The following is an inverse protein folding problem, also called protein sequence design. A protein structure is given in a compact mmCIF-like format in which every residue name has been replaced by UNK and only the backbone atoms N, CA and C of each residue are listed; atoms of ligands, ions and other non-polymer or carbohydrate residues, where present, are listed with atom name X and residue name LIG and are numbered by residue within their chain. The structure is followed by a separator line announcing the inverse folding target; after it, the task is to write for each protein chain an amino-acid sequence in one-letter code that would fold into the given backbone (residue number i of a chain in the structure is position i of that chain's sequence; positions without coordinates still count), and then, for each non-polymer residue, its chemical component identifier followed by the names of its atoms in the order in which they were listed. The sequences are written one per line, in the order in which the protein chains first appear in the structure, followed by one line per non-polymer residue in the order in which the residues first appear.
data_IF_668123667888
#
_entry.id   IF_668123667888
#
_cell.length_a   1.000
_cell.length_b   1.000
_cell.length_c   1.000
_cell.angle_alpha   90.00
_cell.angle_beta   90.00
_cell.angle_gamma   90.00
#
_symmetry.space_group_name_H-M   'P 1'
#
loop_
_entity.id
_entity.type
_entity.pdbx_description
1 polymer ?
#
# COMPACT_ATOMS: atom_id res chain seq x y z
N UNK A 1 -32.47 -21.19 1.74
CA UNK A 1 -31.52 -20.51 1.16
C UNK A 1 -29.84 -21.33 0.41
N UNK A 2 -29.68 -21.86 -0.10
CA UNK A 2 -28.38 -22.48 -0.55
C UNK A 2 -27.57 -21.49 -0.20
N UNK A 3 -26.52 -21.89 0.92
CA UNK A 3 -25.12 -21.58 0.84
C UNK A 3 -24.51 -21.57 0.25
N UNK A 4 -24.04 -20.00 -0.57
CA UNK A 4 -22.90 -20.41 -1.89
C UNK A 4 -21.56 -20.88 -1.22
N UNK A 5 -21.08 -21.05 -1.79
CA UNK A 5 -19.59 -21.67 -2.37
C UNK A 5 -18.47 -19.68 -2.02
N UNK A 6 -17.30 -20.53 -1.18
CA UNK A 6 -16.19 -18.89 -1.35
C UNK A 6 -16.23 -18.70 -2.61
N UNK A 7 -16.03 -19.75 -3.81
CA UNK A 7 -15.74 -19.71 -4.79
C UNK A 7 -16.90 -18.62 -5.63
N UNK A 8 -18.27 -18.87 -5.44
CA UNK A 8 -19.05 -17.98 -6.16
C UNK A 8 -19.38 -17.01 -5.59
N UNK A 9 -19.31 -16.30 -4.25
CA UNK A 9 -18.79 -15.12 -3.71
C UNK A 9 -17.81 -14.54 -4.21
N UNK A 10 -16.45 -15.09 -4.50
CA UNK A 10 -15.48 -14.71 -5.23
C UNK A 10 -15.86 -13.93 -6.67
N UNK A 11 -16.39 -15.22 -7.35
CA UNK A 11 -17.19 -14.43 -8.67
C UNK A 11 -18.11 -13.13 -8.05
N UNK A 12 -18.90 -13.09 -7.57
CA UNK A 12 -19.69 -12.35 -7.38
C UNK A 12 -18.56 -10.67 -7.28
N UNK A 13 -17.81 -10.58 -6.43
CA UNK A 13 -16.87 -9.69 -5.99
C UNK A 13 -16.08 -9.23 -7.17
N UNK A 14 -15.73 -10.10 -7.73
CA UNK A 14 -14.88 -9.95 -9.21
C UNK A 14 -15.50 -9.14 -9.96
N UNK A 15 -17.25 -9.60 -10.74
CA UNK A 15 -18.09 -8.97 -11.12
C UNK A 15 -18.58 -7.64 -10.68
N UNK A 16 -18.90 -7.16 -9.45
CA UNK A 16 -18.71 -6.04 -8.73
C UNK A 16 -17.67 -4.97 -9.20
N UNK A 17 -16.66 -5.54 -8.88
CA UNK A 17 -15.06 -4.97 -9.58
C UNK A 17 -15.40 -4.20 -11.04
N UNK A 18 -15.51 -5.03 -11.96
CA UNK A 18 -16.01 -5.12 -13.06
C UNK A 18 -16.65 -4.26 -13.45
N UNK A 19 -18.23 -3.46 -12.98
CA UNK A 19 -19.05 -3.06 -13.18
C UNK A 19 -18.76 -1.60 -12.78
N UNK A 20 -18.03 -1.60 -11.30
CA UNK A 20 -17.46 -0.26 -10.86
C UNK A 20 -16.39 -0.04 -11.80
N UNK A 21 -15.93 -0.79 -12.06
CA UNK A 21 -14.28 -0.18 -13.61
C UNK A 21 -15.22 0.47 -14.93
N UNK A 22 -16.09 0.18 -15.25
CA UNK A 22 -17.24 0.43 -16.48
C UNK A 22 -17.81 1.61 -16.06
N UNK A 23 -17.91 2.32 -14.76
CA UNK A 23 -18.47 3.34 -14.32
C UNK A 23 -19.94 3.27 -14.15
N UNK A 24 -20.31 1.90 -13.89
CA UNK A 24 -21.77 1.84 -13.33
C UNK A 24 -21.76 2.21 -11.67
N UNK A 25 -23.32 3.61 -11.97
CA UNK A 25 -23.43 3.66 -10.30
C UNK A 25 -24.01 2.86 -9.25
N UNK A 26 -24.28 2.63 -8.15
CA UNK A 26 -24.79 1.72 -7.15
C UNK A 26 -25.92 1.14 -7.85
N UNK A 27 -27.38 2.35 -7.90
CA UNK A 27 -28.29 1.70 -8.48
C UNK A 27 -28.48 0.76 -9.65
N UNK A 28 -27.53 1.12 -10.78
CA UNK A 28 -27.37 0.30 -12.03
C UNK A 28 -26.74 -1.11 -11.75
N UNK A 29 -25.80 -1.21 -10.76
CA UNK A 29 -25.14 -2.36 -10.34
C UNK A 29 -26.13 -3.10 -9.69
N UNK A 30 -27.29 -2.62 -8.70
CA UNK A 30 -27.86 -3.65 -7.42
C UNK A 30 -29.24 -4.06 -8.70
N UNK A 31 -29.42 -3.13 -10.22
CA UNK A 31 -30.43 -3.66 -11.15
C UNK A 31 -29.99 -5.15 -11.74
N UNK A 32 -28.51 -4.67 -12.11
CA UNK A 32 -27.60 -5.47 -13.27
C UNK A 32 -27.70 -6.96 -12.20
N UNK A 33 -26.93 -6.91 -11.33
CA UNK A 33 -26.70 -8.58 -10.33
C UNK A 33 -28.13 -8.42 -9.65
N UNK A 34 -29.48 -8.28 -9.93
CA UNK A 34 -30.91 -8.38 -9.31
C UNK A 34 -30.09 -9.07 -7.71
N UNK A 35 -29.37 -8.08 -6.72
CA UNK A 35 -29.35 -8.16 -5.63
C UNK A 35 -30.08 -6.89 -4.61
N UNK A 36 -30.05 -7.33 -3.53
CA UNK A 36 -30.54 -6.28 -2.47
C UNK A 36 -29.29 -5.58 -1.94
N UNK A 37 -29.77 -4.27 -2.11
CA UNK A 37 -28.70 -3.38 -1.07
C UNK A 37 -28.04 -3.58 0.05
N UNK A 38 -28.58 -4.37 1.11
CA UNK A 38 -27.60 -5.00 2.18
C UNK A 38 -26.49 -6.06 1.62
N UNK A 39 -26.54 -6.56 0.94
CA UNK A 39 -25.88 -8.02 0.11
C UNK A 39 -24.76 -6.79 -0.83
N UNK A 40 -25.37 -5.83 -1.38
CA UNK A 40 -24.08 -5.68 -2.35
C UNK A 40 -23.02 -4.50 -1.48
N UNK A 41 -23.67 -3.74 -0.18
CA UNK A 41 -22.94 -3.39 0.75
C UNK A 41 -22.16 -4.34 1.36
N UNK A 42 -22.51 -5.72 1.55
CA UNK A 42 -21.72 -6.67 2.67
C UNK A 42 -20.84 -6.84 1.45
N UNK A 43 -20.88 -7.22 0.14
CA UNK A 43 -19.54 -7.16 -0.74
C UNK A 43 -18.78 -6.32 -0.81
N UNK A 44 -18.85 -5.07 -0.97
CA UNK A 44 -18.41 -4.12 -1.15
C UNK A 44 -17.32 -3.74 -0.12
N UNK A 45 -17.70 -3.86 1.07
CA UNK A 45 -16.88 -4.06 2.27
C UNK A 45 -15.97 -4.66 2.09
N UNK A 46 -16.20 -6.02 1.98
CA UNK A 46 -15.17 -7.34 1.80
C UNK A 46 -14.41 -6.53 0.79
N UNK A 47 -15.28 -6.05 -0.43
CA UNK A 47 -14.06 -5.47 -1.73
C UNK A 47 -12.89 -4.98 -1.09
N UNK A 48 -13.36 -4.02 -0.11
CA UNK A 48 -12.42 -3.01 0.19
C UNK A 48 -11.54 -3.36 1.34
N UNK A 49 -11.91 -4.45 2.15
CA UNK A 49 -10.75 -5.13 2.93
C UNK A 49 -9.94 -5.87 1.95
N UNK A 50 -10.29 -6.69 1.34
CA UNK A 50 -9.48 -7.48 0.19
C UNK A 50 -8.47 -6.29 -0.71
N UNK A 51 -8.89 -5.06 -1.13
CA UNK A 51 -7.99 -4.50 -1.85
C UNK A 51 -6.93 -3.67 -1.10
N UNK A 52 -7.72 -3.12 0.47
CA UNK A 52 -6.56 -2.66 0.97
C UNK A 52 -5.58 -3.48 1.86
N UNK A 53 -5.98 -5.06 1.81
CA UNK A 53 -4.80 -6.19 1.72
C UNK A 53 -3.62 -6.07 1.09
N UNK A 54 -4.58 -6.41 -0.03
CA UNK A 54 -3.49 -6.29 -1.25
C UNK A 54 -2.64 -5.33 -1.73
N UNK A 55 -2.86 -3.94 -1.53
CA UNK A 55 -2.65 -2.55 -1.90
C UNK A 55 -1.23 -2.73 -0.38
N UNK A 56 -1.30 -3.26 0.81
CA UNK A 56 -0.44 -3.49 1.65
C UNK A 56 0.38 -4.25 1.14
N UNK A 57 0.35 -5.42 0.53
CA UNK A 57 1.46 -6.53 0.47
C UNK A 57 2.37 -5.98 -0.39
N UNK A 58 1.47 -5.37 -1.37
CA UNK A 58 2.00 -4.70 -2.72
C UNK A 58 3.33 -3.86 -2.25
N UNK A 59 3.14 -2.85 -1.64
CA UNK A 59 3.26 -1.61 -0.50
C UNK A 59 4.69 -2.80 0.01
N UNK A 60 4.37 -3.46 0.92
CA UNK A 60 5.26 -4.13 1.77
C UNK A 60 6.61 -4.67 0.24
N UNK A 61 5.84 -5.63 -0.25
CA UNK A 61 6.73 -6.23 -1.60
C UNK A 61 8.09 -5.23 -1.96
N UNK A 62 7.14 -4.14 -2.53
CA UNK A 62 7.72 -3.29 -2.71
C UNK A 62 8.99 -2.47 -1.98
N UNK A 63 8.49 -1.72 -1.00
CA UNK A 63 9.92 -1.91 0.14
C UNK A 63 10.67 -2.30 0.20
N UNK A 64 10.57 -3.75 0.53
CA UNK A 64 11.45 -4.92 0.65
C UNK A 64 12.23 -4.77 -0.52
N UNK A 65 11.88 -5.27 -1.58
CA UNK A 65 12.58 -5.42 -3.06
C UNK A 65 13.38 -3.82 -2.86
N UNK A 66 13.29 -2.79 -2.74
CA UNK A 66 14.06 -1.48 -2.48
C UNK A 66 14.94 -1.46 -1.22
N UNK A 67 14.82 -2.43 -0.48
CA UNK A 67 15.57 -1.98 1.12
C UNK A 67 16.69 -3.26 0.41
N UNK A 68 16.39 -4.26 -0.39
CA UNK A 68 17.16 -5.33 -1.23
C UNK A 68 18.12 -4.41 -1.83
N UNK A 69 17.89 -3.88 -3.05
CA UNK A 69 18.68 -3.09 -3.63
C UNK A 69 19.81 -2.17 -3.41
N UNK A 70 19.13 -1.13 -2.20
CA UNK A 70 19.52 -0.38 -1.55
C UNK A 70 20.89 -1.34 -1.24
N UNK A 71 21.07 -2.02 -0.11
CA UNK A 71 21.66 -2.93 0.69
C UNK A 71 22.66 -3.53 -0.90
N UNK A 72 22.46 -3.78 -1.72
CA UNK A 72 23.32 -4.55 -2.34
C UNK A 72 24.26 -2.93 -3.40
N UNK A 73 23.52 -2.18 -3.82
CA UNK A 73 24.36 -0.88 -3.76
C UNK A 73 25.54 -0.56 -2.92
N UNK A 74 25.33 -0.16 -1.48
CA UNK A 74 26.03 -0.05 -0.61
C UNK A 74 27.24 -0.87 -0.36
N UNK A 75 26.73 -2.48 -0.23
CA UNK A 75 27.77 -3.51 -0.21
C UNK A 75 28.98 -3.06 -1.60
N UNK A 76 28.26 -2.91 -2.90
CA UNK A 76 29.25 -2.52 -4.05
C UNK A 76 30.34 -1.42 -4.04
N UNK A 77 29.75 -0.62 -3.55
CA UNK A 77 30.19 0.81 -2.97
C UNK A 77 31.24 0.52 -2.10
N UNK A 78 31.12 0.03 -0.88
CA UNK A 78 32.08 -0.75 -0.02
C UNK A 78 33.12 -1.20 -0.74
N UNK A 79 32.71 -2.50 -1.17
CA UNK A 79 33.74 -3.25 -2.47
C UNK A 79 35.04 -2.18 -3.21
N UNK A 80 34.15 -1.38 -4.04
CA UNK A 80 35.22 -0.46 -4.81
C UNK A 80 35.62 0.30 -4.14
N UNK A 81 35.26 1.02 -2.81
CA UNK A 81 36.09 1.33 -2.42
C UNK A 81 37.32 0.79 -1.33
N UNK A 82 37.46 -0.44 -0.49
CA UNK A 82 38.39 -1.56 -0.47
C UNK A 82 39.53 -1.49 -1.89
N UNK A 83 39.04 -2.19 -2.88
CA UNK A 83 39.66 -2.50 -3.88
C UNK A 83 40.68 -1.09 -4.11
N UNK A 84 39.79 0.27 -4.04
CA UNK A 84 40.73 1.48 -4.31
C UNK A 84 41.66 1.78 -2.90
N UNK A 85 41.38 1.67 -1.79
CA UNK A 85 42.04 1.89 -0.47
C UNK A 85 43.31 0.72 -0.36
N UNK A 86 43.07 -0.22 -0.66
CA UNK A 86 43.95 -1.33 -0.89
C UNK A 86 44.74 -1.94 -1.88
N UNK A 87 45.00 -0.22 -3.10
CA UNK A 87 45.59 -0.42 -4.15
C UNK A 87 47.31 -0.17 -3.68
N UNK A 88 47.69 -1.71 -3.80
CA UNK A 88 49.41 -1.40 -4.30
C UNK A 88 49.94 -1.38 -5.04
N UNK A 89 49.34 -1.17 -6.07
CA UNK A 89 50.21 -1.05 -7.49
C UNK A 89 50.60 0.35 -7.97
N UNK A 90 49.92 0.90 -6.99
CA UNK A 90 50.46 2.83 -7.05
C UNK A 90 49.68 3.29 -7.95
N UNK A 91 48.64 2.87 -8.53
CA UNK A 91 48.04 3.43 -9.95
C UNK A 91 46.99 4.55 -9.41
N UNK A 92 46.64 4.62 -7.89
CA UNK A 92 45.63 5.74 -7.38
C UNK A 92 46.53 6.14 -6.42
N UNK A 93 46.16 7.83 -6.11
CA UNK A 93 47.28 8.38 -5.33
C UNK A 93 46.74 8.22 -3.69
N UNK A 94 47.96 9.17 -2.66
CA UNK A 94 47.33 8.50 -1.15
C UNK A 94 45.91 9.52 -1.33
N UNK A 95 45.99 10.20 -1.70
CA UNK A 95 44.90 11.06 -1.56
C UNK A 95 43.09 10.30 -1.47
N UNK A 96 43.06 9.67 -3.01
CA UNK A 96 42.19 9.31 -3.17
C UNK A 96 42.10 7.51 -2.34
N UNK A 97 43.02 7.01 -2.16
CA UNK A 97 43.04 5.98 -1.13
C UNK A 97 42.31 6.49 0.35
N UNK A 98 42.74 7.56 0.84
CA UNK A 98 42.18 8.28 1.69
C UNK A 98 40.87 8.55 2.18
N UNK A 99 40.26 9.27 0.62
CA UNK A 99 39.17 9.52 0.50
C UNK A 99 38.20 8.31 0.33
N UNK A 100 38.96 7.37 -0.48
CA UNK A 100 37.78 6.08 -0.23
C UNK A 100 37.61 5.36 0.96
N UNK A 101 38.52 5.07 1.55
CA UNK A 101 38.61 4.83 3.55
C UNK A 101 37.44 5.65 4.05
N UNK A 102 37.50 6.82 4.11
CA UNK A 102 36.67 7.81 4.30
C UNK A 102 35.27 7.38 3.91
N UNK A 103 34.51 7.06 2.38
CA UNK A 103 33.96 6.92 1.70
C UNK A 103 33.30 6.01 2.43
N UNK A 104 34.04 4.67 2.04
CA UNK A 104 33.53 2.75 2.78
C UNK A 104 33.25 3.41 4.25
N UNK A 105 33.74 4.25 5.38
CA UNK A 105 32.94 4.29 6.56
C UNK A 105 31.78 4.69 6.62
N UNK A 106 32.12 5.81 5.64
CA UNK A 106 30.20 6.86 5.63
C UNK A 106 29.23 6.01 5.16
N UNK A 107 29.38 4.87 3.95
CA UNK A 107 28.37 4.21 3.59
C UNK A 107 28.40 2.82 4.22
N UNK A 108 29.18 2.03 4.99
CA UNK A 108 29.06 1.17 6.15
C UNK A 108 27.94 1.81 7.16
N UNK A 109 28.11 2.94 7.68
CA UNK A 109 26.97 3.32 8.22
C UNK A 109 25.84 3.61 7.71
N UNK A 110 25.68 4.05 6.71
CA UNK A 110 24.33 3.98 6.00
C UNK A 110 23.28 2.30 5.86
N UNK A 111 24.85 1.86 5.35
CA UNK A 111 24.02 0.23 5.23
C UNK A 111 23.73 0.10 6.84
N UNK A 112 24.24 -0.04 7.83
CA UNK A 112 23.69 -0.26 9.36
C UNK A 112 22.99 0.50 9.90
N UNK A 113 22.29 1.29 9.38
CA UNK A 113 21.24 2.51 9.51
C UNK A 113 19.98 1.34 8.25
N UNK A 114 20.21 1.42 7.50
CA UNK A 114 19.52 0.55 6.60
C UNK A 114 19.09 -0.90 6.58
N UNK A 115 19.69 -1.70 7.56
CA UNK A 115 19.86 -3.31 8.30
C UNK A 115 19.48 -2.56 9.68
N UNK A 116 19.31 -1.78 10.41
CA UNK A 116 18.55 -1.74 11.70
C UNK A 116 17.02 -0.95 11.08
N UNK A 117 17.42 -0.31 10.28
CA UNK A 117 16.06 0.68 10.50
C UNK A 117 14.91 0.19 8.76
N UNK A 118 15.15 -0.84 8.42
CA UNK A 118 14.47 -1.17 6.91
C UNK A 118 13.91 -2.12 7.25
N UNK A 119 13.85 -3.00 8.30
CA UNK A 119 12.58 -3.95 8.88
C UNK A 119 11.92 -3.07 9.22
N UNK A 120 11.93 -2.17 10.04
CA UNK A 120 10.47 -1.46 10.90
C UNK A 120 9.66 -0.30 9.79
N UNK A 121 10.52 -0.05 8.47
CA UNK A 121 9.51 0.33 7.44
C UNK A 121 8.78 -0.68 7.15
N UNK A 122 8.77 -1.85 7.16
CA UNK A 122 7.88 -3.04 6.91
C UNK A 122 6.72 -3.47 7.69
N UNK A 123 6.98 -2.61 9.23
CA UNK A 123 5.94 -3.01 9.78
C UNK A 123 5.02 -2.36 10.53
N UNK A 124 5.68 -0.80 10.35
CA UNK A 124 5.03 0.71 10.83
C UNK A 124 3.36 0.52 10.20
N UNK A 125 2.90 0.27 9.02
CA UNK A 125 1.49 0.29 8.81
C UNK A 125 0.78 0.05 9.21
N UNK A 126 0.29 -1.08 10.60
CA UNK A 126 -0.31 -1.81 10.89
C UNK A 126 -0.87 -0.92 12.12
N UNK A 127 -0.04 -0.06 12.72
CA UNK A 127 -0.53 0.87 14.40
C UNK A 127 -2.01 2.07 13.44
N UNK A 128 -0.85 2.78 12.24
CA UNK A 128 -1.96 3.75 11.99
C UNK A 128 -3.44 3.65 11.35
N UNK A 129 -3.96 2.59 11.46
CA UNK A 129 -5.23 2.27 10.52
C UNK A 129 -6.37 2.22 11.60
N UNK A 130 -5.97 2.35 13.25
CA UNK A 130 -6.98 2.30 14.45
C UNK A 130 -7.76 3.29 14.84
N UNK A 131 -7.14 4.66 13.66
CA UNK A 131 -7.80 5.94 14.72
C UNK A 131 -8.28 6.82 13.35
N UNK A 132 -8.78 6.19 12.15
CA UNK A 132 -9.87 6.94 11.47
C UNK A 132 -11.25 6.54 11.32
N UNK A 133 -11.52 5.56 11.76
CA UNK A 133 -12.93 5.15 12.70
C UNK A 133 -13.85 6.08 12.87
N UNK A 134 -13.52 7.61 13.54
CA UNK A 134 -14.44 7.83 14.09
C UNK A 134 -14.76 9.42 13.10
N UNK A 135 -14.34 9.66 11.48
CA UNK A 135 -14.46 10.59 10.68
C UNK A 135 -15.36 10.52 9.54
N UNK A 136 -16.40 10.09 9.80
CA UNK A 136 -17.35 10.53 8.09
C UNK A 136 -18.61 10.47 8.55
N UNK A 137 -19.16 11.34 9.44
CA UNK A 137 -20.65 11.88 8.99
C UNK A 137 -20.89 11.77 7.60
N UNK A 138 -22.36 10.97 7.71
CA UNK A 138 -22.79 10.72 6.30
C UNK A 138 -23.90 11.88 6.31
N UNK A 139 -24.22 12.89 5.56
CA UNK A 139 -25.67 13.85 6.05
C UNK A 139 -27.01 13.22 5.67
N UNK A 140 -27.61 12.67 6.39
CA UNK A 140 -28.81 12.04 6.05
C UNK A 140 -29.88 13.44 6.05
N UNK A 141 -29.72 13.01 4.38
CA UNK A 141 -30.91 14.78 3.63
C UNK A 141 -32.24 13.69 3.38
N UNK A 142 -33.07 13.38 4.51
CA UNK A 142 -34.04 12.59 4.52
C UNK A 142 -34.99 13.57 5.46
N UNK A 143 -35.65 14.75 4.45
CA UNK A 143 -36.69 15.55 5.18
C UNK A 143 -38.05 16.07 4.42
N UNK A 144 -38.61 15.27 4.00
CA UNK A 144 -40.16 15.54 3.23
C UNK A 144 -40.99 15.83 4.34
N UNK A 145 -41.43 16.92 4.84
CA UNK A 145 -42.82 16.79 5.37
C UNK A 145 -43.15 18.36 4.48
N UNK A 146 -44.43 18.39 3.27
CA UNK A 146 -45.93 18.91 3.79
C UNK A 146 -46.40 19.97 4.42
N UNK A 147 -47.43 20.37 3.44
CA UNK A 147 -48.37 21.41 3.46
C UNK A 147 -48.56 22.51 3.83
N UNK A 148 -49.17 23.52 3.34
CA UNK A 148 -49.84 24.53 3.83
C UNK A 148 -50.94 25.14 2.35
N UNK A 149 -52.16 24.29 2.46
CA UNK A 149 -53.33 24.53 2.13
C UNK A 149 -53.62 26.61 3.08
N UNK A 150 -53.46 27.45 2.40
CA UNK A 150 -54.45 28.30 3.19
C UNK A 150 -55.41 29.21 1.79
N UNK A 151 -56.59 29.04 2.46
CA UNK A 151 -57.92 29.65 1.11
C UNK A 151 -57.85 31.24 2.09
N UNK A 152 -57.72 32.31 1.21
CA UNK A 152 -58.78 33.48 1.64
C UNK A 152 -58.84 34.00 -0.06
#
# INVERSE_FOLDING_TARGET
MAKKTKMELAKVRIEIRRLISLGLTKPEILKHMEMADSTFRWHLTNIYAEDKKQLQQESSQYLESEILWARERLQRTIHTCEEIANDKTGTNDAKDRLEAERLKVETTIDLIRLLRDGPHLLHNEEEGSNNQAQRTNVPDNTRANKSKSIQK
#
